data_IF_393716856029
#
_entry.id   IF_393716856029
#
_cell.length_a   1.000
_cell.length_b   1.000
_cell.length_c   1.000
_cell.angle_alpha   90.00
_cell.angle_beta   90.00
_cell.angle_gamma   90.00
#
_symmetry.space_group_name_H-M   'P 1'
#
loop_
_entity.id
_entity.type
_entity.pdbx_description
1 polymer ?
#
# COMPACT_ATOMS: atom_id res chain seq x y z
N UNK A 1 10.07 6.76 1.32
CA UNK A 1 9.78 5.24 1.36
C UNK A 1 10.42 5.10 -0.48
N UNK A 2 10.86 4.28 -0.94
CA UNK A 2 10.99 4.04 -2.44
C UNK A 2 10.35 2.98 -2.92
N UNK A 3 9.54 3.26 -4.23
CA UNK A 3 8.85 1.57 -4.59
C UNK A 3 8.35 2.01 -5.76
N UNK A 4 8.32 0.75 -6.41
CA UNK A 4 7.84 0.56 -7.86
C UNK A 4 6.72 1.21 -8.24
N UNK A 5 6.12 1.63 -9.73
CA UNK A 5 4.69 1.86 -9.99
C UNK A 5 3.95 0.60 -9.82
N UNK A 6 4.40 -1.02 -9.39
CA UNK A 6 3.33 -1.77 -8.95
C UNK A 6 3.37 -2.12 -7.31
N UNK A 7 4.03 -1.69 -7.04
CA UNK A 7 4.11 -1.05 -5.50
C UNK A 7 2.81 0.04 -5.27
N UNK A 8 3.20 0.53 -6.14
CA UNK A 8 2.03 2.03 -5.62
C UNK A 8 0.73 1.53 -6.38
N UNK A 9 0.55 0.40 -7.80
CA UNK A 9 -0.90 -0.10 -7.96
C UNK A 9 -1.44 -0.99 -7.34
N UNK A 10 -0.65 -1.64 -6.20
CA UNK A 10 -1.12 -2.77 -5.00
C UNK A 10 -1.55 -1.79 -3.56
N UNK A 11 -0.99 -0.56 -3.04
CA UNK A 11 -1.42 -0.01 -2.59
C UNK A 11 -2.36 1.37 -2.75
N UNK A 12 -2.66 1.98 -4.10
CA UNK A 12 -3.40 2.92 -5.03
C UNK A 12 -4.68 3.01 -4.31
N UNK A 13 -5.18 1.65 -4.22
CA UNK A 13 -6.97 1.48 -4.16
C UNK A 13 -7.25 1.17 -2.44
N UNK A 14 -6.47 1.12 -1.56
CA UNK A 14 -6.41 1.49 -0.22
C UNK A 14 -6.35 0.04 0.40
N UNK A 15 -6.81 -0.75 -0.33
CA UNK A 15 -7.10 -2.72 -0.14
C UNK A 15 -5.16 -3.42 0.37
N UNK A 16 -4.59 -2.77 0.32
CA UNK A 16 -2.94 -3.06 0.83
C UNK A 16 -2.21 -2.27 1.82
N UNK A 17 -1.98 -2.51 2.73
CA UNK A 17 -1.49 -1.25 3.60
C UNK A 17 -0.26 -1.53 3.39
N UNK A 18 0.69 -0.36 3.24
CA UNK A 18 1.89 0.35 2.40
C UNK A 18 3.03 -0.63 3.64
N UNK A 19 2.75 -0.85 5.11
CA UNK A 19 3.56 -1.76 6.33
C UNK A 19 3.87 -3.20 5.84
N UNK A 20 2.27 -3.52 4.90
CA UNK A 20 2.36 -4.94 4.92
C UNK A 20 3.69 -5.39 3.65
N UNK A 21 3.90 -4.25 2.88
CA UNK A 21 4.82 -4.60 1.66
C UNK A 21 6.02 -4.24 1.85
N UNK A 22 6.57 -3.69 3.10
CA UNK A 22 7.87 -3.04 3.84
C UNK A 22 7.97 -4.48 4.34
N UNK A 23 7.06 -4.80 5.57
CA UNK A 23 6.89 -6.36 5.84
C UNK A 23 7.68 -7.71 4.77
N UNK A 24 6.92 -7.55 3.57
CA UNK A 24 6.70 -8.81 2.84
C UNK A 24 8.50 -8.45 2.11
N UNK A 25 8.98 -7.47 2.29
CA UNK A 25 10.23 -7.00 1.23
C UNK A 25 10.59 -6.79 0.09
N UNK A 26 8.85 -5.71 -0.33
CA UNK A 26 8.62 -5.43 -1.94
C UNK A 26 9.46 -4.16 -1.36
N UNK A 27 8.57 -3.19 -0.55
CA UNK A 27 9.13 -1.63 -0.41
C UNK A 27 10.07 -1.28 0.31
N UNK A 28 10.88 -0.54 0.51
CA UNK A 28 12.15 -0.17 1.09
C UNK A 28 11.71 1.52 1.93
N UNK A 29 11.34 1.25 3.28
CA UNK A 29 10.94 1.89 4.16
C UNK A 29 12.72 2.68 4.79
N UNK A 30 12.80 4.19 4.53
CA UNK A 30 13.81 4.27 5.81
C UNK A 30 13.89 4.74 6.92
N UNK A 31 12.89 4.45 7.51
CA UNK A 31 12.16 4.40 9.18
C UNK A 31 10.86 4.08 9.13
N UNK A 32 10.53 2.75 9.81
CA UNK A 32 9.43 1.93 10.13
C UNK A 32 7.93 3.15 10.31
N UNK A 33 8.41 4.14 11.13
CA UNK A 33 7.08 5.36 11.13
C UNK A 33 6.74 5.78 9.68
N UNK A 34 7.63 5.97 8.82
CA UNK A 34 6.98 6.20 7.38
C UNK A 34 5.93 5.70 7.02
N UNK A 35 6.11 3.71 7.15
CA UNK A 35 5.04 2.99 6.82
C UNK A 35 3.74 3.06 7.93
N UNK A 36 3.79 3.40 8.67
CA UNK A 36 2.52 3.40 9.51
C UNK A 36 1.68 4.89 9.39
N UNK A 37 2.61 5.69 8.88
CA UNK A 37 2.34 7.13 8.59
C UNK A 37 1.48 6.74 6.57
N UNK A 38 2.06 5.99 6.13
CA UNK A 38 1.74 6.24 4.47
C UNK A 38 0.33 4.76 4.71
N UNK A 39 0.27 3.63 6.15
CA UNK A 39 -0.82 3.15 5.94
C UNK A 39 -2.03 4.18 6.09
N UNK A 40 -2.15 5.23 7.19
CA UNK A 40 -3.02 6.32 7.27
C UNK A 40 -3.51 7.15 6.34
N UNK A 41 -2.09 7.34 5.26
CA UNK A 41 -2.73 8.33 4.43
C UNK A 41 -3.27 7.38 2.85
N UNK A 42 -3.01 6.26 2.46
CA UNK A 42 -3.52 5.57 1.80
C UNK A 42 -5.12 4.45 2.16
N UNK A 43 -5.17 4.66 3.49
CA UNK A 43 -6.47 3.42 3.67
C UNK A 43 -7.51 4.20 3.38
N UNK A 44 -8.28 3.04 2.55
CA UNK A 44 -9.21 3.50 2.48
C UNK A 44 -10.27 3.22 3.43
N UNK A 45 -11.66 3.78 3.23
CA UNK A 45 -12.40 3.69 4.18
C UNK A 45 -13.46 2.28 4.14
N UNK A 46 -12.96 1.95 2.81
CA UNK A 46 -14.02 0.91 2.08
C UNK A 46 -12.72 -0.09 1.44
N UNK A 47 -12.62 -1.65 1.33
CA UNK A 47 -12.32 -2.37 0.64
C UNK A 47 -12.87 -2.55 -0.89
N UNK A 48 -11.44 -1.96 -1.42
CA UNK A 48 -11.79 -2.30 -3.09
C UNK A 48 -12.48 -3.10 -3.32
N UNK A 49 -13.35 -3.23 -4.58
CA UNK A 49 -14.51 -4.29 -5.22
C UNK A 49 -13.96 -3.96 -6.73
N UNK A 50 -14.07 -5.45 -7.28
CA UNK A 50 -13.99 -5.23 -8.87
C UNK A 50 -15.50 -5.71 -9.30
N UNK A 51 -16.20 -4.87 -9.77
CA UNK A 51 -17.61 -5.33 -9.73
C UNK A 51 -17.82 -5.79 -10.95
N UNK A 52 -17.18 -5.81 -11.68
CA UNK A 52 -17.07 -6.65 -13.75
C UNK A 52 -15.56 -7.50 -13.23
N UNK A 53 -15.90 -8.32 -14.64
CA UNK A 53 -15.06 -9.27 -15.21
C UNK A 53 -14.52 -8.84 -16.72
N UNK A 54 -13.91 -8.52 -17.17
CA UNK A 54 -13.91 -8.13 -18.68
C UNK A 54 -12.83 -9.71 -19.71
#
# INVERSE_FOLDING_TARGET
MSLDVSDLGSIYLGGTAPSTLVRAGHVQARHRAVAVFSDALFRGERAPHCPHWF
#
